data_IF_831149098028
#
_entry.id   IF_831149098028
#
_cell.length_a   1.000
_cell.length_b   1.000
_cell.length_c   1.000
_cell.angle_alpha   90.00
_cell.angle_beta   90.00
_cell.angle_gamma   90.00
#
_symmetry.space_group_name_H-M   'P 1'
#
loop_
_entity.id
_entity.type
_entity.pdbx_description
1 polymer ?
#
# COMPACT_ATOMS: atom_id res chain seq x y z
N UNK A 1 19.99 10.09 -25.11
CA UNK A 1 18.68 9.24 -24.29
C UNK A 1 17.82 11.26 -23.54
N UNK A 2 17.10 10.94 -24.40
CA UNK A 2 16.36 12.36 -23.86
C UNK A 2 15.37 11.95 -22.94
N UNK A 3 15.97 12.71 -21.92
CA UNK A 3 15.42 12.75 -20.82
C UNK A 3 13.68 13.80 -20.66
N UNK A 4 13.02 13.31 -20.45
CA UNK A 4 11.74 14.11 -20.63
C UNK A 4 11.27 14.63 -18.96
N UNK A 5 11.66 15.53 -18.98
CA UNK A 5 11.18 16.02 -17.52
C UNK A 5 10.00 16.01 -17.04
N UNK A 6 8.78 16.51 -18.28
CA UNK A 6 7.24 15.89 -17.50
C UNK A 6 7.23 14.76 -17.09
N UNK A 7 7.89 13.66 -17.70
CA UNK A 7 7.61 12.30 -17.53
C UNK A 7 7.80 11.94 -15.75
N UNK A 8 9.58 12.69 -15.78
CA UNK A 8 9.94 12.55 -14.55
C UNK A 8 9.38 13.00 -13.14
N UNK A 9 8.70 14.25 -13.34
CA UNK A 9 8.09 14.92 -12.59
C UNK A 9 6.77 13.98 -12.33
N UNK A 10 6.29 13.82 -12.96
CA UNK A 10 5.12 12.65 -13.05
C UNK A 10 5.35 11.83 -12.23
N UNK A 11 6.20 10.95 -12.32
CA UNK A 11 6.67 9.58 -11.63
C UNK A 11 7.12 10.11 -10.04
N UNK A 12 7.49 11.11 -9.93
CA UNK A 12 7.95 11.98 -8.95
C UNK A 12 7.01 12.00 -8.04
N UNK A 13 5.92 12.52 -8.33
CA UNK A 13 4.63 13.10 -7.90
C UNK A 13 4.01 11.76 -7.82
N UNK A 14 3.89 10.59 -8.16
CA UNK A 14 2.78 9.13 -7.64
C UNK A 14 3.89 8.38 -7.06
N UNK A 15 5.51 8.50 -7.33
CA UNK A 15 6.12 8.05 -6.10
C UNK A 15 6.23 8.51 -4.89
N UNK A 16 6.12 10.05 -4.51
CA UNK A 16 6.23 11.28 -3.17
C UNK A 16 4.48 10.61 -2.81
N UNK A 17 3.41 10.62 -3.46
CA UNK A 17 2.15 10.58 -2.84
C UNK A 17 2.04 9.48 -1.69
N UNK A 18 2.63 8.55 -1.46
CA UNK A 18 2.87 7.35 -0.38
C UNK A 18 3.49 8.00 0.89
N UNK A 19 4.56 8.33 0.52
CA UNK A 19 5.80 9.15 1.41
C UNK A 19 4.66 10.25 1.78
N UNK A 20 4.19 11.23 1.38
CA UNK A 20 3.35 12.13 1.83
C UNK A 20 1.95 11.89 2.56
N UNK A 21 1.45 11.09 2.34
CA UNK A 21 0.72 10.08 3.70
C UNK A 21 1.06 9.64 4.67
N UNK A 22 2.14 8.80 4.36
CA UNK A 22 2.51 8.09 5.62
C UNK A 22 3.50 9.54 6.54
N UNK A 23 4.21 10.84 6.13
CA UNK A 23 5.01 11.65 6.42
C UNK A 23 3.34 12.60 7.25
N UNK A 24 2.25 12.54 6.65
CA UNK A 24 1.15 13.52 7.69
C UNK A 24 0.70 12.74 8.36
N UNK A 25 0.67 11.51 8.55
CA UNK A 25 0.38 10.15 9.74
C UNK A 25 1.43 10.45 11.00
N UNK A 26 2.23 10.64 10.86
CA UNK A 26 3.89 10.77 11.21
C UNK A 26 3.97 12.29 11.90
N UNK A 27 3.29 13.58 11.60
CA UNK A 27 3.01 14.48 12.16
C UNK A 27 2.17 14.60 12.93
N UNK A 28 0.90 14.04 12.83
CA UNK A 28 -0.22 13.62 13.33
C UNK A 28 -0.07 12.96 14.99
N UNK A 29 0.93 11.74 14.91
CA UNK A 29 1.55 11.21 16.23
C UNK A 29 2.56 11.83 16.78
N UNK A 30 3.80 12.47 16.22
CA UNK A 30 4.58 13.62 17.10
C UNK A 30 4.07 14.63 17.56
N UNK A 31 2.57 15.17 17.08
CA UNK A 31 1.83 15.96 18.06
C UNK A 31 1.21 15.49 19.06
N UNK A 32 0.76 14.38 19.10
CA UNK A 32 0.10 13.81 20.28
C UNK A 32 1.62 13.67 21.15
N UNK A 33 2.90 13.58 20.99
CA UNK A 33 3.99 13.37 21.94
C UNK A 33 4.74 12.06 21.89
N UNK A 34 3.93 11.11 20.61
CA UNK A 34 4.77 9.74 20.23
C UNK A 34 5.25 10.27 18.82
N UNK A 35 6.96 9.75 19.05
CA UNK A 35 7.47 9.97 17.72
C UNK A 35 7.10 7.92 17.03
N UNK A 36 6.84 7.95 16.01
CA UNK A 36 6.20 6.42 15.38
C UNK A 36 7.20 6.08 14.39
N UNK A 37 8.39 5.85 14.76
CA UNK A 37 9.21 5.48 13.21
C UNK A 37 8.87 3.75 12.94
N UNK A 38 7.79 3.04 13.01
CA UNK A 38 7.43 2.23 12.51
C UNK A 38 6.06 2.53 11.08
N UNK A 39 5.71 3.75 10.85
CA UNK A 39 4.88 3.94 9.91
C UNK A 39 5.54 3.20 8.70
N UNK A 40 6.71 2.76 8.51
CA UNK A 40 7.61 2.49 7.60
C UNK A 40 6.91 1.32 6.91
N UNK A 41 7.03 0.02 8.13
CA UNK A 41 6.51 -1.14 8.16
C UNK A 41 4.83 -1.10 7.88
N UNK A 42 4.18 -0.28 8.65
CA UNK A 42 2.77 -0.30 8.54
C UNK A 42 2.27 -0.10 7.63
N UNK A 43 3.10 0.62 6.66
CA UNK A 43 2.66 0.91 5.07
C UNK A 43 3.17 -0.20 4.31
N UNK A 44 4.17 -1.02 4.44
CA UNK A 44 4.23 -2.44 4.08
C UNK A 44 3.26 -3.57 4.28
N UNK A 45 2.66 -3.71 5.47
CA UNK A 45 1.34 -4.28 6.08
C UNK A 45 0.65 -3.85 5.15
N UNK A 46 0.58 -2.51 4.94
CA UNK A 46 -1.19 -2.09 4.30
C UNK A 46 -0.93 -2.81 2.84
N UNK A 47 0.11 -2.02 2.51
CA UNK A 47 0.53 -2.70 0.48
C UNK A 47 0.28 -4.52 0.31
N UNK A 48 0.65 -5.15 1.20
CA UNK A 48 0.75 -6.45 0.95
C UNK A 48 -0.51 -7.27 1.21
N UNK A 49 -1.43 -6.30 1.96
CA UNK A 49 -2.88 -6.74 2.60
C UNK A 49 -3.82 -6.09 1.32
N UNK A 50 -3.45 -5.45 0.77
CA UNK A 50 -4.54 -4.92 -0.45
C UNK A 50 -4.49 -5.28 -1.92
N UNK A 51 -3.36 -5.99 -1.93
CA UNK A 51 -2.83 -7.23 -2.91
C UNK A 51 -3.52 -8.67 -3.17
N UNK A 52 -2.98 -8.52 -1.75
CA UNK A 52 -3.51 -9.95 -1.53
C UNK A 52 -5.15 -9.90 -1.41
N UNK A 53 -5.70 -8.88 -0.88
CA UNK A 53 -7.51 -8.80 -0.55
C UNK A 53 -7.78 -9.03 -2.16
N UNK A 54 -7.26 -8.08 -3.00
CA UNK A 54 -7.80 -7.86 -4.43
C UNK A 54 -7.77 -9.29 -5.11
N UNK A 55 -6.34 -9.71 -5.26
CA UNK A 55 -5.71 -10.75 -5.88
C UNK A 55 -6.85 -12.16 -5.47
N UNK A 56 -7.39 -12.34 -4.29
CA UNK A 56 -8.39 -12.70 -3.20
C UNK A 56 -9.56 -12.85 -3.81
N UNK A 57 -10.63 -11.98 -4.09
CA UNK A 57 -11.61 -11.33 -4.58
C UNK A 57 -11.67 -12.31 -5.83
N UNK A 58 -10.91 -11.16 -6.78
CA UNK A 58 -10.28 -11.57 -8.35
C UNK A 58 -10.65 -13.49 -8.47
N UNK A 59 -9.86 -14.21 -7.84
CA UNK A 59 -9.91 -15.60 -7.85
C UNK A 59 -11.29 -15.79 -7.15
N UNK A 60 -11.25 -15.41 -6.61
CA UNK A 60 -12.95 -16.19 -5.84
C UNK A 60 -14.53 -15.96 -6.99
N UNK A 61 -14.18 -14.46 -7.67
CA UNK A 61 -14.68 -14.01 -8.93
C UNK A 61 -14.95 -15.07 -9.84
N UNK A 62 -13.49 -14.96 -10.29
CA UNK A 62 -13.40 -16.43 -11.38
C UNK A 62 -13.73 -17.71 -10.85
N UNK A 63 -13.65 -18.51 -9.72
CA UNK A 63 -14.35 -19.51 -9.42
C UNK A 63 -16.13 -20.05 -9.18
N UNK A 64 -16.07 -18.52 -9.00
CA UNK A 64 -17.95 -18.33 -8.98
C UNK A 64 -18.48 -17.94 -10.68
N UNK A 65 -17.58 -17.95 -11.47
CA UNK A 65 -18.32 -17.74 -13.33
C UNK A 65 -18.71 -16.25 -13.52
N UNK A 66 -18.13 -15.33 -12.57
CA UNK A 66 -18.18 -13.88 -12.80
C UNK A 66 -17.62 -13.16 -12.87
N UNK A 67 -17.40 -11.99 -13.88
CA UNK A 67 -16.49 -11.12 -13.95
C UNK A 67 -16.34 -10.24 -12.75
N UNK A 68 -14.83 -10.44 -11.50
CA UNK A 68 -14.66 -8.98 -11.11
C UNK A 68 -15.05 -7.85 -11.29
N UNK A 69 -15.46 -7.15 -10.84
CA UNK A 69 -15.76 -5.99 -11.04
C UNK A 69 -14.64 -5.00 -9.92
N UNK A 70 -13.98 -4.21 -11.05
CA UNK A 70 -12.53 -3.66 -10.57
C UNK A 70 -12.79 -2.61 -9.36
N UNK A 71 -14.66 -1.70 -9.56
CA UNK A 71 -14.30 -0.44 -8.62
C UNK A 71 -14.40 -1.57 -7.10
N UNK A 72 -15.41 -2.85 -7.14
CA UNK A 72 -15.41 -3.52 -6.19
C UNK A 72 -14.23 -3.98 -5.33
N UNK A 73 -13.37 -4.21 -6.34
CA UNK A 73 -11.84 -4.88 -6.21
C UNK A 73 -10.98 -4.04 -5.47
N UNK A 74 -11.02 -2.67 -5.70
CA UNK A 74 -10.19 -1.53 -5.39
C UNK A 74 -10.46 -1.10 -3.91
N UNK A 75 -12.51 -1.38 -3.89
CA UNK A 75 -12.41 -0.66 -2.74
C UNK A 75 -12.14 -1.70 -1.00
N UNK A 76 -12.22 -2.75 -1.82
CA UNK A 76 -11.53 -4.01 -1.00
C UNK A 76 -10.12 -3.58 -0.71
N UNK A 77 -9.51 -3.59 -1.71
CA UNK A 77 -7.91 -2.86 -1.39
C UNK A 77 -7.89 -2.07 -0.69
N UNK A 78 -8.49 -1.55 -0.88
CA UNK A 78 -8.50 0.10 0.43
C UNK A 78 -8.74 -0.27 1.98
N UNK A 79 -9.74 -1.11 2.11
CA UNK A 79 -10.29 -1.47 3.37
C UNK A 79 -9.42 -2.11 4.19
N UNK A 80 -9.02 -3.39 2.84
CA UNK A 80 -7.86 -4.39 3.70
C UNK A 80 -6.44 -3.44 3.97
N UNK A 81 -6.03 -2.50 3.20
CA UNK A 81 -4.63 -1.94 3.50
C UNK A 81 -4.99 -1.05 4.80
N UNK A 82 -6.02 -0.22 4.85
CA UNK A 82 -6.17 0.57 6.14
C UNK A 82 -6.53 -0.12 6.90
N UNK A 83 -7.49 -1.65 6.99
CA UNK A 83 -7.38 -2.48 8.26
C UNK A 83 -6.33 -2.93 8.64
N UNK A 84 -5.14 -3.10 7.69
CA UNK A 84 -3.79 -4.12 8.18
C UNK A 84 -2.89 -2.66 8.71
N UNK A 85 -2.89 -1.12 8.07
CA UNK A 85 -2.29 -0.48 8.62
C UNK A 85 -2.71 0.11 9.67
N UNK A 86 -4.14 0.17 10.01
CA UNK A 86 -4.71 0.52 11.96
C UNK A 86 -4.17 -0.98 12.48
N UNK A 87 -4.29 -1.96 12.19
CA UNK A 87 -4.19 -3.02 13.06
C UNK A 87 -2.23 -2.61 13.83
N UNK A 88 -1.41 -2.74 12.67
CA UNK A 88 -0.25 -2.03 13.06
C UNK A 88 0.15 -0.67 14.21
N UNK A 89 -0.84 0.04 13.45
CA UNK A 89 -0.83 1.51 14.70
C UNK A 89 -1.15 0.60 16.09
N UNK A 90 -2.38 -0.17 16.01
CA UNK A 90 -2.60 -0.98 17.21
C UNK A 90 -1.84 -1.31 18.08
N UNK A 91 -0.51 -1.66 17.37
CA UNK A 91 0.19 -2.59 17.87
C UNK A 91 1.23 -1.87 18.54
N UNK A 92 1.89 -0.42 18.02
CA UNK A 92 2.45 0.49 18.30
C UNK A 92 1.68 1.07 19.39
N UNK A 93 0.93 1.85 19.31
CA UNK A 93 0.12 2.37 20.40
C UNK A 93 -0.01 1.59 21.70
N UNK A 94 -0.63 0.05 21.93
CA UNK A 94 -0.75 -0.85 22.80
C UNK A 94 0.44 -0.67 23.41
N UNK A 95 1.98 -1.07 22.69
CA UNK A 95 3.02 -1.37 23.22
C UNK A 95 3.81 0.28 23.74
N UNK A 96 2.91 1.13 23.03
CA UNK A 96 4.28 2.50 23.63
C UNK A 96 3.27 3.48 24.79
N UNK A 97 2.06 3.39 24.31
CA UNK A 97 1.40 3.84 25.46
C UNK A 97 0.65 2.72 26.68
N UNK A 98 0.30 1.75 26.40
CA UNK A 98 -0.47 1.05 27.27
C UNK A 98 0.99 0.33 28.27
N UNK A 99 1.87 -0.28 27.81
CA UNK A 99 2.99 -1.04 28.11
C UNK A 99 4.10 -0.06 28.37
N UNK A 100 4.30 1.35 27.71
CA UNK A 100 5.42 2.25 28.17
C UNK A 100 6.42 2.15 27.44
N UNK A 101 6.70 1.18 26.66
CA UNK A 101 7.69 0.90 26.21
C UNK A 101 8.74 2.00 25.44
N UNK A 102 9.74 1.97 24.71
CA UNK A 102 10.68 3.01 24.31
C UNK A 102 9.86 3.14 22.70
N UNK A 103 9.36 4.33 22.42
CA UNK A 103 9.24 4.56 21.00
C UNK A 103 9.95 4.21 20.17
N UNK A 104 11.01 4.71 20.31
CA UNK A 104 12.34 4.28 18.96
C UNK A 104 12.07 3.13 18.56
N UNK A 105 12.84 2.17 19.70
CA UNK A 105 13.09 0.72 20.08
C UNK A 105 11.50 0.11 19.27
N UNK A 106 10.42 0.64 19.63
CA UNK A 106 9.13 -0.16 19.19
C UNK A 106 8.84 0.06 17.70
N UNK A 107 9.33 1.24 17.64
CA UNK A 107 8.85 1.46 16.22
C UNK A 107 10.07 1.05 15.02
N UNK A 108 11.56 1.18 15.27
CA UNK A 108 11.89 0.17 14.60
C UNK A 108 12.19 -1.24 14.34
N UNK A 109 11.51 -1.97 15.07
CA UNK A 109 11.66 -3.47 15.43
C UNK A 109 9.83 -3.43 14.04
N UNK A 110 9.12 -2.36 14.77
CA UNK A 110 7.49 -2.99 14.03
C UNK A 110 8.21 -2.92 12.12
N UNK A 111 9.02 -1.24 11.85
CA UNK A 111 9.24 -1.24 10.25
C UNK A 111 9.61 -2.96 10.23
N UNK A 112 11.10 -3.17 11.19
CA UNK A 112 11.61 -4.58 10.70
C UNK A 112 10.43 -5.32 10.74
N UNK A 113 9.68 -5.85 11.37
CA UNK A 113 8.61 -6.63 11.56
C UNK A 113 7.43 -6.55 10.37
N UNK A 114 7.33 -5.77 9.70
CA UNK A 114 6.64 -5.46 8.54
C UNK A 114 6.82 -5.76 7.63
N UNK A 115 7.96 -5.29 7.19
CA UNK A 115 8.71 -5.54 6.08
C UNK A 115 8.84 -6.98 5.47
N UNK A 116 9.61 -7.37 6.75
CA UNK A 116 9.26 -9.11 7.22
C UNK A 116 8.16 -10.01 6.12
N UNK A 117 7.20 -9.37 7.22
CA UNK A 117 5.95 -9.56 7.04
C UNK A 117 5.42 -9.77 5.51
N UNK A 118 5.41 -8.51 5.00
CA UNK A 118 5.14 -8.26 3.96
C UNK A 118 6.17 -9.28 2.67
N UNK A 119 7.09 -9.39 2.72
CA UNK A 119 8.13 -9.96 2.04
C UNK A 119 7.42 -11.52 2.23
N UNK A 120 7.28 -12.04 3.59
CA UNK A 120 6.97 -13.60 3.94
C UNK A 120 5.19 -13.72 2.75
N UNK A 121 4.49 -12.79 3.13
CA UNK A 121 3.35 -12.71 2.42
C UNK A 121 3.09 -12.84 0.73
N UNK A 122 4.36 -11.81 0.67
CA UNK A 122 4.38 -11.43 -1.26
C UNK A 122 4.74 -12.97 -1.76
N UNK A 123 5.71 -13.51 -1.20
CA UNK A 123 6.88 -14.71 -1.60
C UNK A 123 5.91 -15.75 -1.31
N UNK A 124 4.92 -16.23 -0.64
CA UNK A 124 4.00 -16.86 -0.44
C UNK A 124 2.54 -16.86 -1.47
N UNK A 125 1.82 -15.41 -1.66
CA UNK A 125 1.46 -15.45 -2.78
C UNK A 125 1.92 -15.41 -4.38
N UNK A 126 2.70 -15.15 -4.14
CA UNK A 126 3.47 -15.65 -5.46
C UNK A 126 3.59 -17.03 -6.06
N UNK A 127 3.72 -17.76 -4.72
CA UNK A 127 4.14 -19.16 -4.78
C UNK A 127 2.62 -19.99 -5.53
N UNK A 128 1.78 -19.25 -4.48
CA UNK A 128 0.15 -19.63 -4.89
C UNK A 128 -0.40 -19.02 -6.28
N UNK A 129 0.25 -18.03 -6.79
CA UNK A 129 -0.47 -17.50 -8.31
C UNK A 129 0.48 -18.35 -9.52
N UNK A 130 1.63 -18.53 -9.06
CA UNK A 130 2.47 -19.28 -9.80
C UNK A 130 3.64 -18.43 -10.60
N UNK A 131 3.98 -17.21 -9.71
CA UNK A 131 4.50 -16.15 -10.11
C UNK A 131 4.28 -14.55 -9.57
N UNK A 132 4.59 -13.55 -10.35
CA UNK A 132 4.11 -12.71 -9.87
C UNK A 132 2.83 -12.05 -9.44
N UNK A 133 2.60 -11.66 -8.25
CA UNK A 133 0.82 -11.53 -8.18
C UNK A 133 0.64 -10.26 -8.95
N UNK A 134 -0.15 -10.25 -9.60
CA UNK A 134 -0.78 -9.17 -10.52
C UNK A 134 -2.23 -9.09 -10.81
N UNK A 135 -3.15 -7.62 -10.12
CA UNK A 135 -4.01 -7.51 -10.00
C UNK A 135 -4.93 -7.34 -11.69
N UNK A 136 -6.09 -7.27 -12.11
CA UNK A 136 -6.85 -7.25 -13.28
C UNK A 136 -6.80 -6.18 -13.65
N UNK A 137 -6.76 -5.92 -15.23
CA UNK A 137 -6.71 -4.90 -15.77
C UNK A 137 -7.91 -3.93 -15.43
N UNK A 138 -8.94 -4.44 -14.69
CA UNK A 138 -10.06 -3.89 -14.73
C UNK A 138 -10.14 -3.33 -13.26
N UNK A 139 -9.53 -3.83 -12.38
CA UNK A 139 -8.84 -2.91 -10.91
C UNK A 139 -7.92 -2.27 -11.07
N UNK A 140 -6.93 -2.88 -12.08
CA UNK A 140 -6.06 -1.19 -12.68
C UNK A 140 -6.53 0.14 -12.99
N UNK A 141 -7.72 -0.55 -14.24
CA UNK A 141 -8.56 1.36 -15.13
C UNK A 141 -9.12 1.86 -13.40
N UNK A 142 -10.31 0.76 -12.62
CA UNK A 142 -10.49 1.26 -11.57
C UNK A 142 -9.91 2.72 -10.27
N UNK A 143 -8.28 2.38 -10.25
CA UNK A 143 -7.35 3.03 -9.90
C UNK A 143 -6.54 3.82 -10.64
N UNK A 144 -7.05 4.27 -11.78
CA UNK A 144 -6.56 4.58 -13.09
C UNK A 144 -7.51 5.87 -12.98
N UNK A 145 -9.30 5.77 -12.83
CA UNK A 145 -10.05 6.24 -12.30
C UNK A 145 -10.28 7.55 -11.87
N UNK A 146 -9.85 7.03 -10.12
CA UNK A 146 -9.53 8.12 -9.71
C UNK A 146 -8.32 8.67 -9.63
N UNK A 147 -8.06 9.56 -10.57
CA UNK A 147 -7.21 10.84 -11.29
C UNK A 147 -7.17 12.05 -10.59
N UNK A 148 -7.02 12.08 -8.78
CA UNK A 148 -7.06 12.90 -7.73
C UNK A 148 -6.32 14.01 -8.21
N UNK A 149 -5.46 14.23 -9.14
CA UNK A 149 -4.57 15.06 -9.57
C UNK A 149 -4.64 15.57 -10.97
N UNK A 150 -5.67 14.48 -11.87
CA UNK A 150 -5.56 15.17 -13.89
C UNK A 150 -4.22 14.75 -14.33
N UNK A 151 -3.80 13.70 -13.64
CA UNK A 151 -2.04 13.12 -14.13
C UNK A 151 -2.33 12.54 -15.36
N UNK A 152 -3.66 11.75 -15.36
CA UNK A 152 -3.85 10.79 -16.88
C UNK A 152 -3.26 10.95 -17.76
N UNK A 153 -3.91 12.54 -18.47
CA UNK A 153 -3.65 12.54 -19.93
C UNK A 153 -2.14 13.29 -20.28
N UNK A 154 -1.04 13.18 -18.54
CA UNK A 154 -0.25 13.92 -18.66
C UNK A 154 0.96 12.61 -18.67
N UNK A 155 0.50 11.52 -18.88
CA UNK A 155 1.25 10.30 -18.36
C UNK A 155 1.85 9.84 -20.29
N UNK A 156 3.27 10.12 -20.35
CA UNK A 156 4.20 10.06 -21.47
C UNK A 156 3.76 8.14 -21.43
N UNK A 157 3.58 7.54 -22.75
CA UNK A 157 3.76 6.12 -23.14
C UNK A 157 4.90 5.30 -21.99
N UNK A 158 5.55 5.63 -21.47
CA UNK A 158 6.47 5.23 -21.07
C UNK A 158 5.58 4.69 -19.24
N UNK A 159 4.78 5.38 -18.86
CA UNK A 159 3.63 4.76 -17.52
C UNK A 159 2.55 4.30 -17.76
N UNK A 160 2.70 3.63 -18.92
CA UNK A 160 1.39 2.74 -19.46
C UNK A 160 1.91 1.59 -19.71
N UNK A 161 3.07 1.09 -19.59
CA UNK A 161 3.87 -0.31 -19.60
C UNK A 161 4.58 -0.75 -18.24
N UNK A 162 4.42 0.03 -17.14
CA UNK A 162 4.70 -0.23 -15.76
C UNK A 162 3.37 -0.58 -15.35
#
# INVERSE_FOLDING_TARGET
>A
MNIDFISLFVAAVLAGTPLLLGTLGEILTEKSGHLNLGVEGMMFMGAIASIAASWAYEQMAKGAGFAASGFLSMLIALLAAFGAGAFGALIYSFLTVTLRANQNVTGLTLTIFGTGLANFCGELLGKSAGGFVTVSKATKAAFAQLDLFGLKNSASPVLQTI
#
